data_IF_096270067538
#
_entry.id   IF_096270067538
#
_cell.length_a   1.000
_cell.length_b   1.000
_cell.length_c   1.000
_cell.angle_alpha   90.00
_cell.angle_beta   90.00
_cell.angle_gamma   90.00
#
_symmetry.space_group_name_H-M   'P 1'
#
loop_
_entity.id
_entity.type
_entity.pdbx_description
1 polymer ?
#
# COMPACT_ATOMS: atom_id res chain seq x y z
N UNK A 1 -46.25 36.98 53.55
CA UNK A 1 -45.29 37.81 52.58
C UNK A 1 -44.10 36.48 52.17
N UNK A 2 -44.14 35.50 51.27
CA UNK A 2 -43.37 34.42 51.52
C UNK A 2 -42.72 34.58 49.97
N UNK A 3 -41.47 35.04 50.09
CA UNK A 3 -40.55 35.30 48.76
C UNK A 3 -39.97 33.63 48.57
N UNK A 4 -40.32 33.02 47.45
CA UNK A 4 -39.95 31.74 47.29
C UNK A 4 -38.84 32.52 46.00
N UNK A 5 -37.77 31.27 46.38
CA UNK A 5 -36.15 31.57 45.85
C UNK A 5 -36.11 31.13 44.25
N UNK A 6 -36.17 31.04 43.39
CA UNK A 6 -36.33 29.98 42.05
C UNK A 6 -34.38 29.70 41.51
N UNK A 7 -34.11 28.84 42.27
CA UNK A 7 -32.68 28.36 41.63
C UNK A 7 -32.58 27.87 40.31
N UNK A 8 -32.31 28.69 39.30
CA UNK A 8 -32.13 28.30 38.01
C UNK A 8 -30.70 27.34 38.05
N UNK A 9 -30.99 26.00 37.74
CA UNK A 9 -29.64 25.26 37.43
C UNK A 9 -29.28 25.41 36.28
N UNK A 10 -28.38 26.00 35.64
CA UNK A 10 -27.70 26.05 34.38
C UNK A 10 -27.08 24.90 33.84
N UNK A 11 -27.41 23.50 33.46
CA UNK A 11 -27.01 22.22 33.16
C UNK A 11 -26.20 22.89 32.09
N UNK A 12 -24.59 23.04 32.15
CA UNK A 12 -23.94 23.28 31.01
C UNK A 12 -23.74 21.84 30.53
N UNK A 13 -24.11 21.33 29.06
CA UNK A 13 -23.72 20.28 28.89
C UNK A 13 -22.82 21.05 28.18
N UNK A 14 -21.14 19.95 28.28
CA UNK A 14 -20.33 19.47 28.21
C UNK A 14 -20.52 18.62 27.14
N UNK A 15 -20.92 19.10 25.73
CA UNK A 15 -20.48 18.83 24.47
C UNK A 15 -18.77 18.37 24.29
N UNK A 16 -18.64 16.82 25.18
CA UNK A 16 -17.28 16.14 24.88
C UNK A 16 -17.56 15.83 22.86
N UNK A 17 -16.99 16.69 22.48
CA UNK A 17 -16.62 16.59 20.88
C UNK A 17 -15.50 16.06 20.77
N UNK A 18 -15.91 14.68 20.89
CA UNK A 18 -14.91 13.44 20.45
C UNK A 18 -14.08 13.30 18.79
N UNK A 19 -13.65 14.43 18.78
CA UNK A 19 -13.09 14.61 17.83
C UNK A 19 -12.17 13.32 16.89
N UNK A 20 -12.46 12.22 17.23
CA UNK A 20 -11.94 11.38 16.16
C UNK A 20 -11.81 11.99 14.96
N UNK A 21 -10.50 11.91 14.48
CA UNK A 21 -9.89 12.54 13.09
C UNK A 21 -10.99 11.95 12.02
N UNK A 22 -12.27 12.74 12.17
CA UNK A 22 -13.04 12.41 10.70
C UNK A 22 -12.65 12.91 9.34
N UNK A 23 -12.57 11.55 8.59
CA UNK A 23 -11.72 12.04 7.30
C UNK A 23 -12.70 13.17 6.28
N UNK A 24 -11.98 14.33 5.76
CA UNK A 24 -12.70 14.81 4.84
C UNK A 24 -13.83 14.69 4.26
N UNK A 25 -14.88 16.13 3.61
CA UNK A 25 -15.62 15.20 2.85
C UNK A 25 -15.03 15.84 1.45
N UNK A 26 -14.78 14.62 0.04
CA UNK A 26 -13.96 15.03 -0.90
C UNK A 26 -14.76 14.51 -1.84
N UNK A 27 -16.17 14.79 -1.61
CA UNK A 27 -16.81 14.72 -2.72
C UNK A 27 -17.16 15.14 -3.61
N UNK A 28 -16.78 16.39 -3.80
CA UNK A 28 -16.59 17.44 -4.72
C UNK A 28 -15.42 17.37 -5.70
N UNK A 29 -14.33 16.25 -5.22
CA UNK A 29 -13.41 16.48 -5.74
C UNK A 29 -13.77 14.73 -7.51
N UNK A 30 -13.62 15.98 -8.29
CA UNK A 30 -13.93 14.57 -9.25
C UNK A 30 -12.98 13.70 -9.91
N UNK A 31 -12.70 12.24 -9.63
CA UNK A 31 -11.49 11.83 -10.31
C UNK A 31 -12.62 11.04 -11.70
N UNK A 32 -11.73 10.71 -12.35
CA UNK A 32 -12.36 10.01 -14.06
C UNK A 32 -11.51 8.68 -13.98
N UNK A 33 -11.81 7.64 -13.65
CA UNK A 33 -11.06 6.52 -14.05
C UNK A 33 -11.91 5.55 -14.51
N UNK A 34 -11.48 5.00 -15.61
CA UNK A 34 -11.81 3.56 -16.23
C UNK A 34 -11.14 2.86 -16.15
N UNK A 35 -11.63 1.59 -16.02
CA UNK A 35 -11.31 -0.19 -16.04
C UNK A 35 -10.84 -0.62 -17.30
N UNK A 36 -10.10 -0.73 -17.73
CA UNK A 36 -9.23 -1.70 -18.81
C UNK A 36 -9.48 -3.03 -18.44
N UNK A 37 -9.76 -4.42 -18.66
CA UNK A 37 -10.08 -5.53 -18.66
C UNK A 37 -8.99 -6.03 -19.49
N UNK A 38 -7.62 -5.53 -19.44
CA UNK A 38 -6.42 -6.51 -20.48
C UNK A 38 -6.51 -7.54 -20.32
N UNK A 39 -6.61 -7.75 -18.85
CA UNK A 39 -6.42 -9.79 -18.66
C UNK A 39 -7.70 -10.27 -19.36
N UNK A 40 -8.78 -9.67 -19.38
CA UNK A 40 -9.91 -10.38 -20.26
C UNK A 40 -9.59 -10.62 -21.61
N UNK A 41 -8.67 -9.07 -22.29
CA UNK A 41 -8.86 -9.14 -23.56
C UNK A 41 -7.77 -9.91 -24.01
N UNK A 42 -6.48 -10.79 -23.29
CA UNK A 42 -5.39 -11.02 -23.45
C UNK A 42 -6.20 -13.10 -23.24
N UNK A 43 -6.53 -13.30 -22.43
CA UNK A 43 -6.63 -14.50 -22.55
C UNK A 43 -7.64 -15.19 -22.70
N UNK A 44 -8.88 -14.26 -23.29
CA UNK A 44 -9.95 -14.38 -24.53
C UNK A 44 -9.19 -15.07 -26.01
N UNK A 45 -8.02 -14.68 -26.31
CA UNK A 45 -7.28 -14.63 -27.59
C UNK A 45 -7.45 -16.19 -28.21
N UNK A 46 -7.68 -16.06 -29.40
CA UNK A 46 -7.88 -17.28 -30.28
C UNK A 46 -6.35 -17.62 -29.92
N UNK A 47 -6.12 -18.59 -29.75
CA UNK A 47 -4.89 -19.35 -29.38
C UNK A 47 -3.69 -20.12 -30.39
N UNK A 48 -4.60 -20.74 -31.51
CA UNK A 48 -4.46 -20.63 -32.87
C UNK A 48 -3.86 -19.67 -33.92
N UNK A 49 -4.23 -18.48 -33.48
CA UNK A 49 -4.20 -17.43 -34.48
C UNK A 49 -3.66 -16.17 -33.38
N UNK A 50 -2.62 -16.36 -32.47
CA UNK A 50 -2.60 -15.90 -31.79
C UNK A 50 -1.87 -14.19 -31.83
N UNK A 51 -1.04 -14.40 -33.25
CA UNK A 51 -0.14 -13.43 -33.02
C UNK A 51 -0.96 -12.01 -34.11
N UNK A 52 -2.02 -12.69 -34.89
CA UNK A 52 -2.96 -11.68 -35.17
C UNK A 52 -3.60 -11.12 -34.13
N UNK A 53 -3.84 -11.52 -33.32
CA UNK A 53 -4.53 -11.42 -32.03
C UNK A 53 -3.58 -10.39 -30.90
N UNK A 54 -2.28 -10.58 -30.99
CA UNK A 54 -1.57 -9.66 -29.89
C UNK A 54 -1.43 -8.69 -30.73
N UNK A 55 -1.38 -8.53 -32.16
CA UNK A 55 -1.49 -7.20 -32.79
C UNK A 55 -2.36 -6.51 -32.82
N UNK A 56 -3.77 -7.31 -32.47
CA UNK A 56 -4.80 -6.42 -32.21
C UNK A 56 -4.88 -5.73 -30.83
N UNK A 57 -4.29 -6.63 -29.88
CA UNK A 57 -3.56 -5.82 -28.13
C UNK A 57 -2.93 -4.69 -28.73
N UNK A 58 -1.61 -5.12 -29.29
CA UNK A 58 -1.00 -3.67 -29.56
C UNK A 58 -1.34 -2.14 -29.68
N UNK A 59 -2.71 -2.49 -31.15
CA UNK A 59 -3.57 -1.22 -31.44
C UNK A 59 -4.42 -0.92 -30.23
N UNK A 60 -5.17 -1.81 -29.36
CA UNK A 60 -5.85 -1.48 -28.56
C UNK A 60 -5.18 -0.68 -26.99
N UNK A 61 -4.08 -1.00 -26.98
CA UNK A 61 -3.61 -0.66 -25.55
C UNK A 61 -1.59 -0.52 -25.88
N UNK A 62 -1.58 0.70 -26.76
CA UNK A 62 -0.55 0.91 -27.76
C UNK A 62 0.70 1.29 -26.51
N UNK A 63 0.47 1.49 -25.25
CA UNK A 63 0.81 2.16 -24.08
C UNK A 63 1.90 1.00 -23.31
N UNK A 64 0.75 -0.04 -22.66
CA UNK A 64 1.13 -0.64 -21.87
C UNK A 64 1.25 -2.23 -22.82
N UNK A 65 0.99 -2.30 -23.67
CA UNK A 65 1.34 -3.60 -25.10
C UNK A 65 3.17 -4.10 -24.74
N UNK A 66 3.67 -2.91 -25.32
CA UNK A 66 5.16 -2.94 -25.23
C UNK A 66 6.24 -3.65 -23.66
N UNK A 67 5.44 -2.50 -22.38
CA UNK A 67 5.45 -2.69 -21.33
C UNK A 67 5.29 -4.25 -20.79
N UNK A 68 3.90 -4.67 -21.48
CA UNK A 68 3.27 -6.13 -20.64
C UNK A 68 4.31 -7.02 -21.64
N UNK A 69 4.93 -7.21 -22.49
CA UNK A 69 5.76 -8.39 -23.91
C UNK A 69 6.76 -8.31 -22.85
N UNK A 70 7.51 -6.65 -22.79
CA UNK A 70 9.02 -6.36 -22.61
C UNK A 70 9.41 -6.45 -21.11
N UNK A 71 8.49 -5.83 -20.08
CA UNK A 71 8.81 -5.81 -18.86
C UNK A 71 8.08 -6.70 -18.04
N UNK A 72 6.74 -7.40 -18.05
CA UNK A 72 6.46 -7.76 -17.34
C UNK A 72 6.65 -9.55 -17.84
N UNK A 73 6.33 -9.88 -18.63
CA UNK A 73 6.71 -11.09 -19.31
C UNK A 73 7.84 -10.84 -19.56
N UNK A 74 8.91 -10.59 -19.50
CA UNK A 74 10.40 -10.13 -19.87
C UNK A 74 10.73 -11.13 -21.53
N UNK A 75 10.09 -11.02 -22.29
CA UNK A 75 9.78 -11.07 -24.06
C UNK A 75 11.42 -10.46 -24.28
N UNK A 76 12.07 -11.21 -25.11
CA UNK A 76 13.33 -10.60 -25.51
C UNK A 76 12.83 -9.72 -26.84
N UNK A 77 13.61 -8.41 -26.90
CA UNK A 77 12.92 -7.72 -28.08
C UNK A 77 13.42 -8.16 -29.37
N UNK A 78 14.37 -8.73 -29.33
CA UNK A 78 15.04 -9.57 -30.59
C UNK A 78 14.37 -10.95 -31.40
N UNK A 79 13.50 -11.36 -30.46
CA UNK A 79 12.50 -12.32 -30.87
C UNK A 79 11.71 -12.14 -32.22
N UNK A 80 11.51 -12.90 -33.63
CA UNK A 80 10.34 -12.87 -33.72
C UNK A 80 8.72 -13.09 -33.60
N UNK A 81 7.84 -12.02 -34.20
CA UNK A 81 6.78 -12.23 -33.96
C UNK A 81 6.01 -13.73 -33.38
N UNK A 82 6.45 -14.64 -34.15
CA UNK A 82 5.79 -16.20 -34.01
C UNK A 82 6.44 -16.31 -32.95
N UNK A 83 7.70 -16.29 -32.23
CA UNK A 83 8.14 -16.77 -31.37
C UNK A 83 7.71 -16.15 -30.13
N UNK A 84 7.66 -14.56 -29.89
CA UNK A 84 6.69 -14.06 -29.15
C UNK A 84 5.17 -14.54 -28.89
N UNK A 85 4.44 -15.02 -29.90
CA UNK A 85 3.13 -15.31 -29.68
C UNK A 85 3.05 -17.19 -29.08
N UNK A 86 4.13 -17.90 -29.42
CA UNK A 86 4.33 -19.07 -28.86
C UNK A 86 4.92 -19.26 -27.41
N UNK A 87 5.82 -17.98 -27.06
CA UNK A 87 5.66 -17.71 -25.23
C UNK A 87 4.90 -17.32 -24.81
N UNK A 88 3.65 -16.50 -25.49
CA UNK A 88 2.40 -15.87 -24.62
C UNK A 88 1.42 -17.24 -24.86
N UNK A 89 1.91 -17.85 -25.60
CA UNK A 89 0.60 -18.89 -25.62
C UNK A 89 0.83 -19.74 -24.49
N UNK A 90 2.20 -20.19 -24.48
CA UNK A 90 2.32 -21.41 -23.19
C UNK A 90 2.22 -20.55 -22.01
N UNK A 91 2.62 -18.56 -21.31
CA UNK A 91 2.00 -17.71 -20.73
C UNK A 91 0.31 -18.38 -20.80
N UNK A 92 -0.50 -18.09 -21.52
CA UNK A 92 -1.92 -18.40 -21.43
C UNK A 92 -2.14 -19.58 -20.67
N UNK A 93 -1.66 -20.93 -21.03
CA UNK A 93 -1.65 -21.96 -20.68
C UNK A 93 -1.36 -22.27 -19.36
N UNK A 94 -0.43 -22.16 -19.05
CA UNK A 94 0.14 -22.34 -17.63
C UNK A 94 -0.65 -20.90 -16.51
N UNK A 95 -1.10 -19.54 -16.88
CA UNK A 95 -1.68 -18.85 -16.27
C UNK A 95 -3.44 -18.95 -16.07
N UNK A 96 -3.77 -20.01 -16.94
CA UNK A 96 -5.44 -20.64 -17.07
C UNK A 96 -5.74 -20.24 -15.41
N UNK A 97 -5.11 -21.14 -14.57
CA UNK A 97 -6.11 -21.27 -13.47
C UNK A 97 -6.31 -19.93 -12.62
N UNK A 98 -5.22 -19.08 -12.85
CA UNK A 98 -5.00 -17.73 -11.97
C UNK A 98 -6.34 -16.71 -12.56
N UNK A 99 -5.87 -16.69 -14.16
CA UNK A 99 -6.74 -16.26 -14.89
C UNK A 99 -8.84 -16.42 -14.78
N UNK A 100 -9.06 -18.11 -14.60
CA UNK A 100 -10.37 -18.42 -14.15
C UNK A 100 -11.09 -18.22 -12.65
N UNK A 101 -9.83 -18.30 -11.92
CA UNK A 101 -9.96 -17.79 -10.43
C UNK A 101 -9.84 -15.85 -10.63
N UNK A 102 -9.51 -15.50 -11.38
CA UNK A 102 -9.59 -13.62 -11.16
C UNK A 102 -10.51 -13.56 -11.46
N UNK A 103 -11.70 -14.59 -12.60
CA UNK A 103 -12.49 -14.11 -13.60
C UNK A 103 -13.42 -14.33 -12.08
N UNK A 104 -13.82 -14.85 -11.26
CA UNK A 104 -14.74 -15.28 -9.85
C UNK A 104 -14.66 -14.24 -9.23
N UNK A 105 -13.12 -14.00 -9.01
CA UNK A 105 -12.77 -12.49 -7.71
C UNK A 105 -13.83 -11.62 -8.16
N UNK A 106 -13.16 -11.55 -9.44
CA UNK A 106 -13.11 -9.72 -10.25
C UNK A 106 -14.02 -10.19 -11.15
N UNK A 107 -15.27 -10.82 -11.16
CA UNK A 107 -16.21 -10.62 -12.26
C UNK A 107 -16.98 -9.38 -12.36
N UNK A 108 -16.91 -8.23 -11.16
CA UNK A 108 -17.53 -6.92 -10.80
C UNK A 108 -16.22 -6.17 -10.44
N UNK A 109 -15.47 -5.63 -11.41
CA UNK A 109 -14.46 -4.41 -10.74
C UNK A 109 -14.68 -3.22 -10.15
N UNK A 110 -15.87 -3.03 -10.41
CA UNK A 110 -16.69 -1.58 -10.52
C UNK A 110 -16.27 -1.27 -8.49
N UNK A 111 -16.36 -2.03 -7.77
CA UNK A 111 -16.10 -1.76 -6.54
C UNK A 111 -14.68 -1.38 -6.08
N UNK A 112 -13.86 -2.03 -6.63
CA UNK A 112 -12.63 -1.48 -6.50
C UNK A 112 -11.84 -0.30 -7.44
N UNK A 113 -12.89 -0.26 -8.74
CA UNK A 113 -12.70 1.02 -9.04
C UNK A 113 -13.02 2.18 -8.32
N UNK A 114 -14.23 2.14 -7.78
CA UNK A 114 -14.60 3.40 -7.01
C UNK A 114 -13.81 3.72 -5.50
N UNK A 115 -13.39 2.27 -4.86
CA UNK A 115 -12.75 2.82 -4.00
C UNK A 115 -11.32 3.09 -4.18
N UNK A 116 -10.56 2.74 -5.47
CA UNK A 116 -9.34 3.71 -5.83
C UNK A 116 -8.99 4.77 -6.27
N UNK A 117 -10.69 5.12 -6.58
CA UNK A 117 -11.04 6.82 -7.25
C UNK A 117 -11.39 7.30 -5.91
N UNK A 118 -12.07 6.76 -4.68
CA UNK A 118 -12.07 7.86 -3.40
C UNK A 118 -10.50 7.46 -3.18
N UNK A 119 -9.67 6.58 -2.95
CA UNK A 119 -8.39 7.09 -2.30
C UNK A 119 -7.09 8.10 -3.02
N UNK A 120 -7.83 7.94 -5.10
CA UNK A 120 -7.62 9.33 -5.35
C UNK A 120 -7.82 10.56 -4.95
N UNK A 121 -9.04 11.05 -4.57
CA UNK A 121 -9.78 12.17 -3.85
C UNK A 121 -9.51 12.68 -2.69
N UNK A 122 -9.03 11.74 -1.92
CA UNK A 122 -8.23 11.87 -0.84
C UNK A 122 -6.43 12.53 -0.64
N UNK A 123 -5.76 11.70 -2.18
CA UNK A 123 -4.86 11.98 -2.85
C UNK A 123 -4.80 13.73 -2.67
N UNK A 124 -5.80 13.32 -3.86
CA UNK A 124 -5.61 14.64 -4.80
C UNK A 124 -6.19 16.34 -3.58
N UNK A 125 -7.09 15.82 -2.41
CA UNK A 125 -7.09 17.07 -1.56
C UNK A 125 -6.15 17.21 -0.55
N UNK A 126 -5.28 16.45 -0.61
CA UNK A 126 -4.20 16.71 0.77
C UNK A 126 -2.75 16.99 -0.56
N UNK A 127 -2.85 16.81 -1.58
CA UNK A 127 -2.34 17.18 -2.52
C UNK A 127 -2.60 17.88 -3.48
N UNK A 128 -3.07 18.94 -3.75
CA UNK A 128 -3.13 19.90 -4.71
C UNK A 128 -2.88 20.05 -5.92
N UNK A 129 -1.87 19.65 -6.29
CA UNK A 129 -0.50 19.67 -7.61
C UNK A 129 -0.50 18.04 -7.78
N UNK A 130 -1.12 16.96 -7.48
CA UNK A 130 -1.43 15.64 -7.98
C UNK A 130 -2.06 15.61 -9.11
N UNK A 131 -1.71 15.07 -10.21
CA UNK A 131 -2.79 14.97 -11.02
C UNK A 131 -3.40 12.93 -10.98
N UNK A 132 -4.39 12.92 -11.10
CA UNK A 132 -4.74 11.31 -11.04
C UNK A 132 -4.73 10.75 -12.71
N UNK A 133 -3.88 9.54 -12.96
CA UNK A 133 -3.82 8.91 -13.55
C UNK A 133 -5.55 8.64 -13.89
N UNK A 134 -5.75 8.68 -15.51
CA UNK A 134 -7.13 8.26 -16.04
C UNK A 134 -7.40 6.81 -16.40
N UNK A 135 -6.68 5.93 -16.66
CA UNK A 135 -6.72 4.52 -17.06
C UNK A 135 -6.44 3.66 -15.96
N UNK A 136 -6.80 2.96 -15.77
CA UNK A 136 -6.99 1.38 -15.17
C UNK A 136 -6.67 0.23 -15.85
N UNK A 137 -5.91 -0.31 -15.63
CA UNK A 137 -5.50 -1.76 -16.51
C UNK A 137 -5.38 -3.22 -15.38
N UNK A 138 -6.38 -3.76 -15.74
CA UNK A 138 -6.54 -5.19 -15.04
C UNK A 138 -5.22 -6.23 -16.12
N UNK A 139 -3.95 -6.91 -15.39
CA UNK A 139 -3.39 -7.55 -15.83
C UNK A 139 -3.66 -8.77 -15.34
N UNK A 140 -3.07 -10.03 -15.86
CA UNK A 140 -2.16 -11.14 -14.70
C UNK A 140 -1.07 -11.59 -15.65
N UNK A 141 0.24 -11.48 -14.41
CA UNK A 141 1.63 -11.30 -14.66
C UNK A 141 2.26 -12.88 -14.27
N UNK A 142 3.16 -13.23 -14.21
CA UNK A 142 3.88 -14.40 -13.59
C UNK A 142 3.46 -14.06 -11.95
N UNK A 143 3.38 -15.04 -11.16
CA UNK A 143 2.95 -15.00 -9.92
C UNK A 143 4.31 -14.38 -9.02
N UNK A 144 5.57 -14.36 -9.27
CA UNK A 144 6.75 -13.97 -8.47
C UNK A 144 7.43 -12.41 -9.20
N UNK A 145 6.32 -11.82 -10.43
CA UNK A 145 6.52 -10.62 -11.23
C UNK A 145 6.41 -9.70 -10.13
N UNK A 146 6.17 -8.50 -11.10
CA UNK A 146 5.55 -7.24 -10.85
C UNK A 146 3.51 -7.37 -10.80
N UNK A 147 3.39 -7.00 -9.54
CA UNK A 147 1.93 -6.64 -8.80
C UNK A 147 1.49 -5.21 -9.88
N UNK A 148 0.57 -4.68 -8.47
CA UNK A 148 1.11 -2.84 -8.91
C UNK A 148 1.72 -2.10 -9.41
N UNK A 149 1.46 -1.09 -10.32
CA UNK A 149 2.43 -0.51 -10.89
C UNK A 149 1.54 1.13 -10.89
N UNK A 150 1.91 2.33 -10.49
CA UNK A 150 1.68 3.47 -10.67
C UNK A 150 2.43 4.44 -11.89
N UNK A 151 1.70 4.78 -12.79
CA UNK A 151 2.24 5.91 -14.07
C UNK A 151 1.76 7.15 -13.48
N UNK A 152 1.86 7.94 -14.98
CA UNK A 152 1.54 9.60 -14.74
C UNK A 152 0.05 9.54 -15.51
N UNK A 153 0.25 8.39 -16.56
CA UNK A 153 -1.16 8.03 -17.32
C UNK A 153 -2.04 6.94 -16.93
N UNK A 154 -1.34 5.92 -16.14
CA UNK A 154 -1.82 4.54 -15.90
C UNK A 154 -1.41 4.19 -14.74
N UNK A 155 -2.91 3.49 -14.11
CA UNK A 155 -2.78 2.94 -13.00
C UNK A 155 -2.98 1.01 -13.41
N UNK A 156 -1.99 0.27 -13.22
CA UNK A 156 -1.83 -1.28 -13.18
C UNK A 156 -2.04 -2.41 -12.20
N UNK A 157 -2.97 -3.01 -12.21
CA UNK A 157 -3.46 -3.99 -10.90
C UNK A 157 -3.00 -5.33 -11.57
N UNK A 158 -1.93 -6.05 -10.94
CA UNK A 158 -1.71 -7.14 -11.32
C UNK A 158 -2.57 -8.10 -10.21
N UNK A 159 -3.87 -8.75 -11.05
CA UNK A 159 -5.16 -9.11 -10.46
C UNK A 159 -4.25 -11.07 -9.88
N UNK A 160 -3.25 -11.08 -10.27
CA UNK A 160 -2.62 -12.27 -10.26
C UNK A 160 -2.01 -12.20 -8.59
N UNK A 161 -1.70 -10.94 -7.95
CA UNK A 161 -1.47 -10.71 -6.67
C UNK A 161 -2.66 -10.70 -5.53
N UNK A 162 -3.84 -10.76 -6.11
CA UNK A 162 -5.13 -10.32 -5.58
C UNK A 162 -6.07 -11.09 -5.13
N UNK A 163 -5.86 -12.23 -5.35
CA UNK A 163 -7.05 -13.50 -5.70
C UNK A 163 -7.88 -13.69 -4.28
N UNK A 164 -7.52 -14.83 -3.77
CA UNK A 164 -8.31 -15.33 -2.18
C UNK A 164 -6.96 -15.52 -1.71
N UNK A 165 -7.18 -15.52 0.09
CA UNK A 165 -6.62 -15.58 0.88
C UNK A 165 -6.93 -17.19 0.97
N UNK A 166 -5.53 -17.84 0.75
CA UNK A 166 -5.58 -19.53 0.49
C UNK A 166 -5.01 -20.06 -1.20
N UNK A 167 -5.43 -18.69 -1.91
CA UNK A 167 -5.05 -19.55 -3.14
C UNK A 167 -3.62 -20.46 -3.25
N UNK A 168 -3.93 -21.69 -4.36
CA UNK A 168 -3.02 -22.81 -3.79
C UNK A 168 -1.39 -22.38 -4.09
N UNK A 169 -1.52 -21.60 -5.32
CA UNK A 169 -0.31 -21.31 -5.67
C UNK A 169 0.34 -20.40 -5.03
N UNK A 170 -0.03 -19.75 -4.12
CA UNK A 170 0.54 -18.79 -3.67
C UNK A 170 1.31 -19.65 -1.74
N UNK A 171 1.14 -21.05 -2.13
CA UNK A 171 1.87 -21.49 -1.06
C UNK A 171 2.86 -22.32 -1.72
N UNK A 172 3.22 -22.59 -3.18
CA UNK A 172 3.93 -23.02 -4.13
C UNK A 172 5.40 -22.91 -3.69
N UNK A 173 6.47 -23.44 -3.23
CA UNK A 173 7.85 -23.65 -3.09
C UNK A 173 8.31 -21.83 -3.75
N UNK A 174 7.99 -22.28 -5.16
CA UNK A 174 8.56 -21.26 -5.81
C UNK A 174 8.07 -19.68 -5.64
N UNK A 175 6.85 -19.57 -5.32
CA UNK A 175 6.22 -18.40 -4.70
C UNK A 175 6.67 -17.85 -3.66
N UNK A 176 6.80 -18.73 -2.32
CA UNK A 176 7.57 -18.83 -1.39
C UNK A 176 8.71 -18.25 -1.21
N UNK A 177 9.86 -18.51 -1.84
CA UNK A 177 10.81 -18.28 -2.29
C UNK A 177 10.95 -16.78 -2.32
N UNK A 178 10.09 -16.01 -3.37
CA UNK A 178 10.06 -14.84 -3.88
C UNK A 178 9.38 -14.19 -2.99
N UNK A 179 7.96 -14.38 -2.35
CA UNK A 179 7.02 -13.82 -1.87
C UNK A 179 6.85 -14.86 -0.48
N UNK A 180 7.37 -14.83 0.54
CA UNK A 180 7.04 -15.56 1.58
C UNK A 180 5.80 -15.07 2.74
N UNK A 181 5.35 -16.48 3.53
CA UNK A 181 3.90 -15.82 3.96
C UNK A 181 3.63 -14.60 4.55
N UNK A 182 4.50 -13.93 5.10
CA UNK A 182 4.62 -13.06 5.52
C UNK A 182 4.09 -11.59 4.74
N UNK A 183 4.72 -11.91 3.35
CA UNK A 183 4.10 -10.94 2.06
C UNK A 183 3.15 -11.18 1.36
N UNK A 184 2.79 -12.65 0.79
CA UNK A 184 1.78 -13.53 0.03
C UNK A 184 0.24 -13.04 0.91
N UNK A 185 0.58 -13.38 2.13
CA UNK A 185 -1.06 -12.96 2.76
C UNK A 185 -1.51 -12.13 2.90
N UNK A 186 -0.84 -10.92 2.10
CA UNK A 186 -1.63 -9.37 1.72
C UNK A 186 -2.14 -10.20 0.00
N UNK A 187 -1.89 -10.98 -0.61
CA UNK A 187 -2.42 -10.80 -1.89
C UNK A 187 -3.82 -11.20 -1.83
N UNK A 188 -4.47 -10.26 -1.49
CA UNK A 188 -6.15 -10.21 -1.71
C UNK A 188 -7.32 -9.11 -2.35
N UNK A 189 -8.11 -8.84 -2.14
CA UNK A 189 -8.51 -7.74 -2.98
C UNK A 189 -8.58 -6.36 -2.11
N UNK A 190 -8.76 -6.87 -0.81
CA UNK A 190 -8.95 -5.36 0.45
C UNK A 190 -7.21 -4.13 0.05
N UNK A 191 -6.06 -5.41 -0.54
CA UNK A 191 -4.87 -4.35 -0.36
C UNK A 191 -4.68 -3.66 -1.87
N UNK A 192 -5.71 -4.01 -3.05
CA UNK A 192 -5.82 -2.75 -4.35
C UNK A 192 -5.65 -1.87 -3.69
N UNK A 193 -6.26 -0.63 -3.24
CA UNK A 193 -6.11 0.71 -2.59
C UNK A 193 -5.51 0.94 -2.05
N UNK A 194 -4.89 0.10 -1.07
CA UNK A 194 -3.35 0.34 -0.36
C UNK A 194 -2.15 0.03 -1.07
N UNK A 195 -1.96 -0.53 -1.79
CA UNK A 195 -1.11 -1.05 -2.68
C UNK A 195 -0.87 0.61 -4.00
N UNK A 196 -2.28 0.50 -4.38
CA UNK A 196 -1.79 1.99 -5.15
C UNK A 196 -1.73 2.93 -4.22
N UNK A 197 -2.07 3.51 -3.53
CA UNK A 197 -1.56 4.96 -2.08
C UNK A 197 -0.55 4.76 -1.71
N UNK A 198 0.34 3.87 -1.54
CA UNK A 198 1.71 3.53 -1.24
C UNK A 198 2.55 3.64 -2.74
N UNK A 199 2.32 3.40 -3.70
CA UNK A 199 3.18 3.31 -4.98
C UNK A 199 2.85 4.64 -5.35
N UNK A 200 1.58 5.55 -5.26
CA UNK A 200 1.32 7.15 -5.60
C UNK A 200 2.28 7.84 -4.58
N UNK A 201 2.70 7.51 -2.90
CA UNK A 201 3.38 8.06 -2.12
C UNK A 201 4.88 8.27 -2.67
N UNK A 202 5.33 6.59 -2.97
CA UNK A 202 6.43 6.45 -3.18
C UNK A 202 6.64 7.24 -4.72
N UNK A 203 6.56 7.26 -5.65
CA UNK A 203 6.09 8.24 -6.65
C UNK A 203 6.63 9.39 -6.32
N UNK A 204 5.29 10.12 -5.30
CA UNK A 204 5.54 11.53 -5.38
C UNK A 204 6.68 11.85 -4.36
N UNK A 205 6.98 10.81 -3.25
CA UNK A 205 8.13 11.56 -2.66
C UNK A 205 9.27 10.05 -2.46
N UNK A 206 9.85 9.78 -3.34
CA UNK A 206 10.61 8.46 -3.27
C UNK A 206 11.62 8.90 -2.11
N UNK A 207 11.81 7.41 -1.77
CA UNK A 207 12.43 6.87 -0.55
C UNK A 207 14.13 7.65 -0.82
N UNK A 208 14.73 8.56 0.49
CA UNK A 208 16.06 8.62 0.56
C UNK A 208 16.41 8.12 1.94
N UNK A 209 16.78 7.06 1.96
CA UNK A 209 17.25 6.16 3.39
C UNK A 209 18.75 6.49 3.81
N UNK A 210 19.83 6.18 2.53
CA UNK A 210 20.43 6.17 2.76
C UNK A 210 21.67 6.56 3.67
N UNK A 211 22.54 6.39 4.04
CA UNK A 211 23.53 7.42 5.37
C UNK A 211 22.54 7.81 6.22
N UNK A 212 20.98 7.84 6.57
CA UNK A 212 20.12 7.95 7.45
C UNK A 212 20.84 7.23 8.44
N UNK A 213 20.84 7.51 10.16
CA UNK A 213 20.66 6.91 11.73
C UNK A 213 19.20 5.67 11.69
N UNK A 214 19.11 5.06 12.07
CA UNK A 214 17.82 4.43 12.12
C UNK A 214 16.17 4.62 12.83
N UNK A 215 16.54 5.88 13.47
CA UNK A 215 15.75 6.82 14.05
C UNK A 215 14.76 7.67 13.15
N UNK A 216 15.58 8.37 11.99
CA UNK A 216 15.39 9.01 10.76
C UNK A 216 14.93 8.33 10.03
N UNK A 217 15.08 6.66 9.86
CA UNK A 217 14.26 5.84 8.58
C UNK A 217 13.08 5.43 9.37
N UNK A 218 13.14 5.28 10.69
CA UNK A 218 11.64 4.98 11.19
C UNK A 218 10.76 5.84 11.03
N UNK A 219 11.60 7.13 11.13
CA UNK A 219 10.35 8.09 10.95
C UNK A 219 9.73 8.75 9.17
N UNK A 220 11.03 8.55 8.81
CA UNK A 220 10.55 8.44 7.61
C UNK A 220 9.51 7.33 6.71
N UNK A 221 9.63 6.11 7.48
CA UNK A 221 8.66 5.17 7.17
C UNK A 221 7.42 5.71 7.98
N UNK A 222 7.31 6.10 8.89
CA UNK A 222 6.37 6.03 9.91
C UNK A 222 5.64 7.77 9.22
N UNK A 223 5.99 8.53 8.27
CA UNK A 223 5.15 9.44 7.22
C UNK A 223 4.98 8.78 6.35
N UNK A 224 5.02 7.50 5.88
CA UNK A 224 4.38 7.07 4.90
C UNK A 224 3.53 6.80 5.22
N UNK A 225 3.09 5.47 6.30
CA UNK A 225 2.35 5.25 6.87
C UNK A 225 0.63 5.73 7.67
N UNK A 226 1.32 7.06 8.07
CA UNK A 226 0.41 8.32 8.13
C UNK A 226 -0.39 9.05 6.81
N UNK A 227 0.63 9.25 6.17
CA UNK A 227 -0.19 9.87 5.20
C UNK A 227 -1.04 9.11 4.62
N UNK A 228 -0.86 7.43 4.42
CA UNK A 228 -1.42 6.34 3.98
C UNK A 228 -2.34 6.23 4.67
N UNK A 229 -2.48 6.06 6.06
CA UNK A 229 -3.56 6.25 6.90
C UNK A 229 -4.78 7.37 6.17
N UNK A 230 -4.32 8.56 6.04
CA UNK A 230 -5.19 9.65 5.42
C UNK A 230 -5.94 9.24 4.17
N UNK A 231 -4.93 8.33 3.16
CA UNK A 231 -5.79 8.65 2.14
C UNK A 231 -6.32 7.22 1.81
N UNK A 232 -6.52 5.78 2.58
CA UNK A 232 -7.51 5.21 2.74
C UNK A 232 -7.87 4.98 4.12
N UNK A 233 -8.59 5.55 4.57
CA UNK A 233 -9.22 5.85 5.60
C UNK A 233 -10.34 4.43 6.10
N UNK A 234 -10.93 4.40 5.86
CA UNK A 234 -11.44 2.65 6.29
C UNK A 234 -10.23 1.17 6.12
N UNK A 235 -9.21 1.27 5.56
CA UNK A 235 -8.14 0.71 6.38
C UNK A 235 -7.52 0.45 7.61
N UNK A 236 -7.48 -0.80 8.38
CA UNK A 236 -7.03 -0.94 9.69
C UNK A 236 -5.68 -0.82 9.44
N UNK A 237 -5.12 -0.63 10.51
CA UNK A 237 -4.00 -0.41 10.95
C UNK A 237 -2.66 -1.04 10.98
N UNK A 238 -3.15 -2.60 10.80
CA UNK A 238 -2.46 -4.19 10.29
C UNK A 238 -2.12 -4.04 8.92
N UNK A 239 -3.14 -3.22 8.44
CA UNK A 239 -3.28 -3.63 6.86
C UNK A 239 -2.39 -2.66 6.29
N UNK A 240 -2.19 -1.72 6.75
CA UNK A 240 -1.20 -0.41 6.75
C UNK A 240 0.20 -0.60 6.41
N UNK A 241 0.52 -1.18 7.38
CA UNK A 241 1.59 -1.82 8.15
C UNK A 241 1.64 -3.11 7.18
N UNK A 242 0.89 -4.09 6.92
CA UNK A 242 1.10 -5.30 6.46
C UNK A 242 1.08 -6.64 7.44
N UNK A 243 0.73 -6.47 8.76
CA UNK A 243 0.43 -7.41 10.24
C UNK A 243 -0.61 -8.08 9.68
N UNK A 244 -0.36 -9.24 11.03
CA UNK A 244 -2.10 -9.60 11.15
C UNK A 244 -2.59 -8.93 12.44
N UNK A 245 -3.87 -9.02 12.54
CA UNK A 245 -4.05 -8.18 13.19
C UNK A 245 -4.10 -8.38 14.79
N UNK A 246 -3.35 -9.82 15.44
CA UNK A 246 -2.94 -10.35 16.43
C UNK A 246 -1.48 -9.88 16.51
N UNK A 247 -0.68 -9.12 15.24
CA UNK A 247 0.25 -9.33 15.11
C UNK A 247 0.37 -7.04 15.85
N UNK A 248 -0.48 -6.77 15.03
CA UNK A 248 -0.78 -4.97 15.76
C UNK A 248 -1.11 -4.87 16.73
N UNK A 249 -2.38 -5.75 17.34
CA UNK A 249 -2.41 -5.84 19.04
C UNK A 249 -1.73 -5.90 19.76
N UNK A 250 -0.86 -7.33 19.91
CA UNK A 250 0.16 -7.03 20.32
C UNK A 250 1.51 -6.31 20.42
N UNK A 251 1.81 -5.62 19.24
CA UNK A 251 2.51 -4.20 19.24
C UNK A 251 2.04 -2.67 19.63
N UNK A 252 0.88 -2.43 19.88
CA UNK A 252 0.16 -1.39 20.70
C UNK A 252 0.45 -1.98 22.14
N UNK A 253 -0.12 -2.86 22.35
CA UNK A 253 0.34 -3.60 24.07
C UNK A 253 1.74 -3.52 24.50
N UNK A 254 2.56 -3.93 23.64
CA UNK A 254 4.05 -3.55 24.28
C UNK A 254 5.11 -2.50 23.78
N UNK A 255 3.98 -1.11 23.10
CA UNK A 255 4.62 -0.05 22.29
C UNK A 255 5.68 0.32 23.03
N UNK A 256 5.59 0.22 24.90
CA UNK A 256 7.22 0.62 25.70
C UNK A 256 8.31 -0.46 24.88
N UNK A 257 7.96 -1.46 25.25
CA UNK A 257 8.76 -2.76 25.10
C UNK A 257 9.40 -2.63 23.90
N UNK A 258 8.97 -2.53 23.04
CA UNK A 258 9.46 -2.38 21.11
C UNK A 258 10.64 -0.41 21.44
N UNK A 259 10.09 0.60 21.63
CA UNK A 259 10.26 1.33 22.31
C UNK A 259 12.12 1.28 22.77
N UNK A 260 12.00 0.22 24.46
CA UNK A 260 13.19 0.15 24.95
C UNK A 260 13.90 -0.99 24.24
N UNK A 261 13.75 -0.99 23.42
CA UNK A 261 14.93 -1.98 22.63
C UNK A 261 15.62 -1.28 21.98
N UNK A 262 15.26 -0.19 20.97
CA UNK A 262 16.13 0.71 20.39
C UNK A 262 16.73 1.44 21.56
N UNK A 263 16.33 2.00 22.16
CA UNK A 263 17.18 3.07 23.18
C UNK A 263 17.69 2.17 24.03
N UNK A 264 17.70 1.00 24.75
CA UNK A 264 18.84 0.24 25.57
C UNK A 264 19.97 -0.61 24.75
N UNK A 265 19.59 -0.43 23.87
CA UNK A 265 20.86 -1.18 22.02
C UNK A 265 21.53 0.06 21.93
N UNK A 266 21.15 1.37 22.19
CA UNK A 266 21.81 2.35 21.24
C UNK A 266 22.00 2.29 19.99
N UNK A 267 20.34 1.75 19.72
CA UNK A 267 20.22 1.39 17.99
C UNK A 267 19.70 2.64 17.34
N UNK A 268 19.26 3.97 18.33
CA UNK A 268 18.40 4.97 17.24
C UNK A 268 19.43 5.39 16.21
N UNK A 269 20.98 5.77 16.96
CA UNK A 269 21.33 6.71 16.26
C UNK A 269 22.83 5.99 15.22
N UNK A 270 22.05 4.45 15.16
CA UNK A 270 23.05 3.81 14.12
C UNK A 270 22.73 3.65 12.68
N UNK A 271 24.50 3.72 12.29
CA UNK A 271 24.36 3.63 10.67
C UNK A 271 24.51 2.21 9.98
N UNK A 272 24.48 0.98 10.39
CA UNK A 272 25.18 0.40 10.41
C UNK A 272 23.70 -0.60 9.23
N UNK A 273 23.88 -0.98 7.96
CA UNK A 273 22.91 -1.43 7.45
C UNK A 273 22.60 -2.80 8.10
N UNK A 274 23.65 -3.25 8.62
CA UNK A 274 22.86 -5.15 9.08
C UNK A 274 21.69 -4.98 10.53
N UNK A 275 22.38 -3.59 11.29
CA UNK A 275 21.42 -3.85 11.89
C UNK A 275 19.87 -3.09 11.70
N UNK A 276 19.79 -2.11 11.10
CA UNK A 276 19.05 -1.10 10.15
C UNK A 276 17.86 -2.01 9.71
N UNK A 277 18.42 -3.21 8.83
CA UNK A 277 17.41 -4.22 7.93
C UNK A 277 16.58 -4.60 8.94
N UNK A 278 17.47 -5.30 10.10
CA UNK A 278 17.07 -6.12 10.65
C UNK A 278 15.19 -5.83 11.48
N UNK A 279 14.91 -3.75 11.49
CA UNK A 279 13.48 -3.59 11.77
C UNK A 279 12.84 -2.96 11.49
N UNK A 280 13.89 -2.17 9.84
CA UNK A 280 12.96 -1.41 9.05
C UNK A 280 12.78 -1.89 7.58
N UNK A 281 12.91 -3.22 7.42
CA UNK A 281 12.32 -4.42 6.37
C UNK A 281 11.34 -5.28 6.71
N UNK A 282 11.07 -5.59 5.99
CA UNK A 282 9.89 -6.61 5.52
C UNK A 282 9.92 -8.18 6.35
N UNK A 283 10.18 -9.18 7.18
CA UNK A 283 10.35 -9.93 8.12
C UNK A 283 9.35 -10.72 9.10
N UNK A 284 9.36 -12.15 8.81
CA UNK A 284 8.94 -13.19 9.69
C UNK A 284 9.09 -12.27 11.35
N UNK A 285 9.83 -12.00 11.45
CA UNK A 285 9.96 -11.93 13.09
C UNK A 285 10.78 -10.53 13.53
N UNK A 286 10.79 -10.33 14.59
CA UNK A 286 11.80 -9.36 15.36
C UNK A 286 12.39 -10.53 16.28
N UNK A 287 13.38 -11.08 15.89
CA UNK A 287 14.31 -11.95 17.53
C UNK A 287 13.79 -11.66 18.72
N UNK A 288 14.57 -10.29 18.79
CA UNK A 288 14.85 -10.01 20.26
C UNK A 288 13.27 -9.57 20.99
N UNK A 289 12.33 -9.41 20.12
CA UNK A 289 11.21 -9.28 20.67
C UNK A 289 10.04 -10.67 20.96
N UNK A 290 10.75 -11.52 20.92
CA UNK A 290 10.41 -13.36 20.62
C UNK A 290 9.36 -13.67 19.04
N UNK A 291 9.02 -14.67 19.44
CA UNK A 291 8.58 -15.48 18.44
C UNK A 291 7.15 -14.65 17.74
N UNK A 292 6.07 -14.00 18.26
CA UNK A 292 4.75 -13.18 18.42
C UNK A 292 5.33 -12.02 17.84
N UNK A 293 6.42 -11.27 17.78
CA UNK A 293 6.44 -9.90 17.54
C UNK A 293 6.82 -10.23 15.69
N UNK A 294 6.22 -9.11 15.27
CA UNK A 294 6.67 -8.92 13.34
C UNK A 294 7.49 -8.58 13.44
N UNK A 295 8.17 -8.40 12.11
CA UNK A 295 9.17 -8.08 11.29
C UNK A 295 8.80 -6.23 11.34
N UNK A 296 9.64 -5.77 10.43
CA UNK A 296 9.42 -4.02 10.38
C UNK A 296 9.09 -3.21 11.92
N UNK A 297 9.62 -3.47 12.76
CA UNK A 297 8.95 -2.81 14.17
C UNK A 297 9.55 -1.74 14.29
N UNK A 298 10.74 -1.13 13.51
CA UNK A 298 11.19 0.45 13.23
C UNK A 298 10.35 1.22 12.82
N UNK A 299 9.58 0.71 11.54
CA UNK A 299 8.94 1.03 11.01
C UNK A 299 7.05 1.71 11.60
N UNK A 300 6.73 0.35 12.58
CA UNK A 300 5.91 1.13 14.15
C UNK A 300 5.88 1.92 14.78
N UNK A 301 7.40 1.72 15.08
CA UNK A 301 8.01 2.64 16.15
C UNK A 301 7.86 4.26 15.54
N UNK A 302 8.41 4.34 14.27
CA UNK A 302 8.13 5.51 13.30
C UNK A 302 6.72 6.42 13.34
N UNK A 303 6.14 5.31 12.93
CA UNK A 303 4.77 5.71 12.82
C UNK A 303 3.98 6.24 14.02
N UNK A 304 4.16 5.31 15.13
CA UNK A 304 3.96 5.99 16.47
C UNK A 304 4.61 7.53 16.89
N UNK A 305 6.04 7.95 16.56
CA UNK A 305 6.55 9.03 16.58
C UNK A 305 5.81 10.52 15.58
N UNK A 306 5.48 9.97 14.64
CA UNK A 306 4.54 10.77 13.44
C UNK A 306 3.34 10.64 14.46
N UNK A 307 2.48 9.85 14.20
CA UNK A 307 1.05 9.99 15.24
C UNK A 307 1.11 10.87 16.74
N UNK A 308 1.78 11.07 17.57
CA UNK A 308 2.42 12.04 18.07
C UNK A 308 2.70 13.46 17.81
N UNK A 309 3.44 13.73 17.25
CA UNK A 309 3.79 14.77 16.35
C UNK A 309 2.50 15.82 16.20
N UNK A 310 1.87 14.56 15.03
CA UNK A 310 0.78 15.18 14.47
C UNK A 310 -0.51 15.52 15.42
N UNK A 311 -0.23 14.78 16.08
CA UNK A 311 -1.76 15.28 17.36
C UNK A 311 -0.79 16.42 17.89
N UNK A 312 0.11 16.86 18.54
CA UNK A 312 0.41 18.03 18.47
C UNK A 312 0.87 19.29 17.89
N UNK A 313 0.63 18.79 16.88
CA UNK A 313 0.73 20.15 15.29
C UNK A 313 -0.84 19.94 14.61
N UNK A 314 -2.10 19.90 15.08
CA UNK A 314 -3.06 19.60 14.26
C UNK A 314 -3.05 20.46 13.24
N UNK A 315 -2.52 21.73 13.02
CA UNK A 315 -2.25 22.45 11.37
C UNK A 315 -1.65 22.05 10.27
N UNK A 316 -0.16 20.94 11.15
CA UNK A 316 0.59 20.15 9.97
C UNK A 316 0.23 19.95 8.91
N UNK A 317 0.27 20.10 7.52
CA UNK A 317 -0.18 19.77 6.27
C UNK A 317 0.77 18.42 5.63
N UNK A 318 0.06 17.14 5.24
CA UNK A 318 0.44 16.35 4.93
C UNK A 318 1.49 16.50 4.05
N UNK A 319 1.85 17.43 3.00
CA UNK A 319 2.66 17.69 2.61
C UNK A 319 4.04 18.38 3.24
N UNK A 320 3.81 19.18 3.89
CA UNK A 320 4.94 19.52 5.16
C UNK A 320 5.41 18.47 5.54
N UNK A 321 4.49 17.46 6.35
CA UNK A 321 4.68 16.37 6.85
C UNK A 321 5.84 15.37 6.05
N UNK A 322 5.62 15.24 4.68
CA UNK A 322 6.30 14.54 3.63
C UNK A 322 7.74 15.55 3.77
N UNK A 323 7.68 16.38 3.33
CA UNK A 323 8.91 17.13 3.28
C UNK A 323 9.74 17.84 4.35
N UNK A 324 9.14 17.69 5.68
CA UNK A 324 10.13 17.68 7.02
C UNK A 324 11.36 17.06 7.27
N UNK A 325 12.02 16.85 7.76
CA UNK A 325 13.53 16.98 8.26
C UNK A 325 13.02 15.59 9.60
N UNK A 326 13.71 14.50 9.62
CA UNK A 326 12.85 13.25 10.02
C UNK A 326 13.35 13.73 11.58
N UNK A 327 14.19 14.03 11.83
CA UNK A 327 15.54 14.21 12.87
C UNK A 327 14.91 15.38 13.47
N UNK A 328 14.39 16.30 13.04
CA UNK A 328 13.61 17.42 13.68
C UNK A 328 12.15 17.24 14.18
N UNK A 329 11.71 15.93 13.18
CA UNK A 329 10.46 15.87 14.04
C UNK A 329 10.53 14.29 15.11
N UNK A 330 11.06 13.50 15.08
CA UNK A 330 11.96 13.23 16.32
C UNK A 330 11.88 13.40 17.31
N UNK A 331 12.48 15.02 17.35
CA UNK A 331 13.18 15.61 18.46
C UNK A 331 11.86 16.66 18.87
N UNK A 332 10.63 17.01 18.23
CA UNK A 332 10.02 17.70 18.47
C UNK A 332 8.56 16.81 18.97
N UNK A 333 8.88 15.53 18.25
CA UNK A 333 7.56 14.84 19.20
C UNK A 333 7.79 14.40 20.69
N UNK A 334 9.28 14.41 20.64
CA UNK A 334 9.13 13.98 22.38
C UNK A 334 8.69 12.31 22.70
N UNK A 335 9.04 11.47 21.91
CA UNK A 335 8.06 10.40 21.98
C UNK A 335 8.50 9.48 23.26
N UNK A 336 8.20 9.50 23.72
CA UNK A 336 7.78 8.43 24.95
C UNK A 336 6.99 7.51 25.60
N UNK A 337 6.43 6.09 24.78
CA UNK A 337 5.29 5.12 25.40
C UNK A 337 5.28 4.53 26.61
#
# INVERSE_FOLDING_TARGET
MRITLALCCLSLAILSCNNGDKAPDVSGIRIELHTERFDQSLFTLDTLNLGAGLKALQGKYPSFMPNFLGTILNCDPRWTADTTAAYVRGFISVYRQVYDTAQVVFRDFGPYEKEIAKALQYLKYYFPEYTAPKKLITYIGPLDGYGDIISDDEILIGLHQHLVDGFSLYKSTLLQETYPEYISRRFTPDYIAINCMKNAIDRLYPEKMEEKPLVQQMVEKGKRLYVLSKLVPKAEDYQLIGYTQEQMTGMYDHERAVWDLFVKNNFLQTIDNNIIKNYIAEGPKTQELGEAAPGNVGSFAGWQIVKKFMKEHPGYSLKKLMEANPETLFQEAKYKP
#
